data_IF_405709438502
#
_entry.id   IF_405709438502
#
_cell.length_a   1.000
_cell.length_b   1.000
_cell.length_c   1.000
_cell.angle_alpha   90.00
_cell.angle_beta   90.00
_cell.angle_gamma   90.00
#
_symmetry.space_group_name_H-M   'P 1'
#
loop_
_entity.id
_entity.type
_entity.pdbx_description
1 polymer ?
#
# COMPACT_ATOMS: atom_id res chain seq x y z
N UNK A 1 1.76 -23.12 17.18
CA UNK A 1 1.03 -22.14 17.44
C UNK A 1 1.95 -21.15 18.34
N UNK A 2 1.59 -19.58 17.27
CA UNK A 2 2.31 -18.79 18.35
C UNK A 2 1.03 -18.18 18.90
N UNK A 3 0.67 -18.49 19.84
CA UNK A 3 -0.97 -18.14 20.59
C UNK A 3 -0.12 -17.52 21.63
N UNK A 4 -0.61 -16.06 22.21
CA UNK A 4 -0.52 -15.64 23.53
C UNK A 4 -1.73 -14.48 23.89
N UNK A 5 -1.82 -15.12 25.52
CA UNK A 5 -2.78 -14.59 25.82
C UNK A 5 -2.57 -13.20 26.43
N UNK A 6 -3.43 -12.22 26.31
CA UNK A 6 -2.75 -10.52 26.53
C UNK A 6 -4.35 -10.14 27.42
N UNK A 7 -3.87 -9.12 28.06
CA UNK A 7 -4.96 -8.43 28.93
C UNK A 7 -6.02 -7.65 28.28
N UNK A 8 -6.47 -7.46 27.88
CA UNK A 8 -7.71 -6.28 27.45
C UNK A 8 -7.83 -5.54 28.91
N UNK A 9 -7.83 -4.29 28.05
CA UNK A 9 -7.94 -3.10 29.62
C UNK A 9 -9.52 -2.85 29.90
N UNK A 10 -9.95 -2.25 30.55
CA UNK A 10 -11.17 -1.73 31.04
C UNK A 10 -11.74 -1.44 29.97
N UNK A 11 -10.76 -0.30 29.11
CA UNK A 11 -11.53 0.58 27.41
C UNK A 11 -11.08 -0.35 26.56
N UNK A 12 -11.22 -1.09 26.83
CA UNK A 12 -11.19 -2.38 25.43
C UNK A 12 -9.79 -2.45 24.62
N UNK A 13 -8.79 -1.96 25.22
CA UNK A 13 -7.15 -2.14 24.66
C UNK A 13 -6.32 -3.11 24.17
N UNK A 14 -5.71 -4.16 23.79
CA UNK A 14 -5.39 -5.11 23.81
C UNK A 14 -3.99 -4.66 22.97
N UNK A 15 -2.60 -5.16 23.35
CA UNK A 15 -1.11 -4.93 22.74
C UNK A 15 -1.41 -6.12 22.10
N UNK A 16 -0.88 -5.88 20.55
CA UNK A 16 -0.23 -6.81 19.92
C UNK A 16 0.87 -7.31 20.00
N UNK A 17 1.46 -8.99 20.65
CA UNK A 17 2.93 -8.93 20.63
C UNK A 17 3.63 -9.00 19.74
N UNK A 18 5.41 -8.21 19.97
CA UNK A 18 6.12 -8.00 19.57
C UNK A 18 6.72 -8.78 18.13
N UNK A 19 6.84 -9.91 18.19
CA UNK A 19 6.88 -10.76 17.27
C UNK A 19 5.62 -11.27 16.19
N UNK A 20 4.31 -10.42 16.86
CA UNK A 20 3.20 -11.00 15.70
C UNK A 20 3.07 -9.69 14.92
N UNK A 21 3.49 -8.27 15.53
CA UNK A 21 3.58 -7.50 15.42
C UNK A 21 4.47 -6.80 13.86
N UNK A 22 5.83 -7.89 14.48
CA UNK A 22 6.72 -7.50 13.38
C UNK A 22 6.88 -8.00 11.98
N UNK A 23 6.17 -9.32 12.55
CA UNK A 23 5.87 -10.73 11.38
C UNK A 23 4.99 -9.98 10.43
N UNK A 24 3.81 -9.45 10.71
CA UNK A 24 2.77 -9.06 10.02
C UNK A 24 2.82 -7.49 9.50
N UNK A 25 3.94 -6.97 10.04
CA UNK A 25 3.92 -5.69 9.51
C UNK A 25 2.95 -4.67 10.30
N UNK A 26 2.53 -4.68 11.13
CA UNK A 26 1.68 -3.46 12.25
C UNK A 26 2.39 -2.73 12.26
N UNK A 27 1.80 -1.16 11.70
CA UNK A 27 2.66 0.09 12.18
C UNK A 27 1.66 0.78 13.23
N UNK A 28 1.03 1.78 13.06
CA UNK A 28 -0.40 2.59 13.70
C UNK A 28 -1.47 2.55 13.69
N UNK A 29 -1.80 1.71 12.61
CA UNK A 29 -3.28 1.12 12.43
C UNK A 29 -3.31 -0.52 11.73
N UNK A 30 -4.62 -0.68 12.23
CA UNK A 30 -5.49 -2.17 11.61
C UNK A 30 -6.97 -1.65 11.53
N UNK A 31 -6.67 -2.62 10.32
CA UNK A 31 -8.34 -3.19 9.76
C UNK A 31 -8.99 -4.09 10.90
N UNK A 32 -9.65 -3.92 11.27
CA UNK A 32 -10.42 -4.96 12.60
C UNK A 32 -12.04 -5.70 11.42
N UNK A 33 -12.05 -7.05 11.29
CA UNK A 33 -12.82 -7.26 10.64
C UNK A 33 -13.63 -8.87 11.49
N UNK A 34 -14.95 -8.78 11.61
CA UNK A 34 -15.75 -9.80 12.46
C UNK A 34 -15.71 -10.85 11.81
N UNK A 35 -15.29 -11.76 12.31
CA UNK A 35 -15.86 -13.61 11.53
C UNK A 35 -16.38 -14.40 12.53
N UNK A 36 -16.26 -15.21 12.03
CA UNK A 36 -17.82 -16.06 12.98
C UNK A 36 -17.28 -16.62 14.15
N UNK A 37 -15.69 -16.67 14.60
CA UNK A 37 -14.58 -17.10 15.62
C UNK A 37 -14.20 -16.15 16.43
N UNK A 38 -14.15 -15.38 15.91
CA UNK A 38 -13.63 -13.84 16.71
C UNK A 38 -13.62 -12.54 15.59
N UNK A 39 -12.56 -12.43 16.87
CA UNK A 39 -11.74 -10.63 15.66
C UNK A 39 -10.66 -10.76 14.60
N UNK A 40 -10.47 -10.18 13.33
CA UNK A 40 -9.05 -10.23 12.36
C UNK A 40 -8.66 -9.09 12.49
N UNK A 41 -7.69 -9.03 13.01
CA UNK A 41 -6.87 -7.38 12.31
C UNK A 41 -5.98 -7.80 11.42
N UNK A 42 -5.75 -6.89 10.66
CA UNK A 42 -4.83 -6.75 9.30
C UNK A 42 -4.38 -5.35 9.44
N UNK A 43 -2.97 -5.79 8.60
CA UNK A 43 -2.28 -4.28 8.92
C UNK A 43 -2.58 -3.48 7.58
N UNK A 44 -2.39 -2.42 7.84
CA UNK A 44 -2.91 -1.13 6.83
C UNK A 44 -1.97 -0.34 6.27
N UNK A 45 -2.00 -0.25 5.34
CA UNK A 45 -0.83 0.52 4.27
C UNK A 45 -0.78 1.86 4.51
N UNK A 46 0.27 2.51 4.45
CA UNK A 46 0.19 4.44 4.34
C UNK A 46 -0.46 4.45 2.99
N UNK A 47 -1.28 5.13 2.98
CA UNK A 47 -2.27 6.34 1.68
C UNK A 47 -1.06 6.03 0.99
N UNK A 48 0.36 6.48 1.37
CA UNK A 48 1.64 7.07 0.21
C UNK A 48 2.12 5.68 -0.09
N UNK A 49 1.73 5.01 0.67
CA UNK A 49 2.51 3.36 0.29
C UNK A 49 1.53 2.47 -1.37
N UNK A 50 0.18 3.35 -1.09
CA UNK A 50 -0.37 2.81 -2.01
C UNK A 50 -0.55 3.73 -3.19
N UNK A 51 0.48 3.30 -4.18
CA UNK A 51 0.25 4.42 -5.51
C UNK A 51 -0.97 4.16 -6.08
N UNK A 52 -1.80 4.07 -5.72
CA UNK A 52 -3.44 3.74 -6.72
C UNK A 52 -3.38 2.47 -6.95
N UNK A 53 -4.47 2.02 -7.75
CA UNK A 53 -4.69 0.42 -8.02
C UNK A 53 -4.03 0.13 -8.75
N UNK A 54 -3.12 0.80 -10.23
CA UNK A 54 -2.07 0.64 -11.07
C UNK A 54 -0.30 0.45 -10.26
N UNK A 55 -0.67 0.39 -9.33
CA UNK A 55 0.88 0.51 -8.56
C UNK A 55 1.74 -0.47 -8.90
N UNK A 56 1.36 -1.55 -9.22
CA UNK A 56 1.74 -2.69 -9.94
C UNK A 56 2.62 -2.68 -11.72
N UNK A 57 1.80 -1.86 -12.13
CA UNK A 57 2.27 -1.42 -13.40
C UNK A 57 3.30 -0.70 -13.59
N UNK A 58 3.75 0.59 -12.56
CA UNK A 58 5.04 1.13 -12.43
C UNK A 58 5.93 1.00 -11.46
N UNK A 59 5.67 -0.01 -11.33
CA UNK A 59 6.99 -0.54 -10.11
C UNK A 59 8.38 -0.46 -10.67
N UNK A 60 9.31 0.01 -10.04
CA UNK A 60 10.43 0.75 -10.24
C UNK A 60 10.46 1.45 -10.96
N UNK A 61 9.45 2.27 -11.36
CA UNK A 61 9.73 3.56 -11.94
C UNK A 61 8.92 4.94 -11.21
N UNK A 62 9.79 6.28 -11.27
CA UNK A 62 9.66 7.26 -10.76
C UNK A 62 8.32 7.77 -11.51
N UNK A 63 7.98 9.05 -11.28
CA UNK A 63 6.43 9.56 -11.61
C UNK A 63 7.44 10.62 -12.68
N UNK A 64 8.46 11.00 -12.33
CA UNK A 64 9.82 11.72 -13.11
C UNK A 64 9.73 11.23 -14.30
N UNK A 65 10.77 9.75 -14.12
CA UNK A 65 10.77 8.88 -16.07
C UNK A 65 9.28 8.69 -16.34
N UNK A 66 8.12 8.35 -16.17
CA UNK A 66 7.21 8.21 -16.74
C UNK A 66 6.89 9.31 -17.53
N UNK A 67 6.87 10.98 -16.62
CA UNK A 67 6.05 12.47 -17.54
C UNK A 67 7.34 12.50 -18.40
N UNK A 68 8.61 12.54 -17.96
CA UNK A 68 9.76 12.22 -19.42
C UNK A 68 9.38 11.56 -20.33
N UNK A 69 9.26 10.04 -20.17
CA UNK A 69 8.81 9.63 -21.45
C UNK A 69 7.76 9.96 -22.30
N UNK A 70 6.57 10.48 -21.23
CA UNK A 70 5.51 10.62 -22.12
C UNK A 70 5.59 11.83 -23.15
N UNK A 71 6.16 12.83 -22.39
CA UNK A 71 6.29 14.23 -23.20
C UNK A 71 7.68 13.81 -24.76
N UNK A 72 8.63 12.99 -24.57
CA UNK A 72 9.43 12.80 -25.37
C UNK A 72 8.47 11.93 -26.50
N UNK A 73 7.35 10.89 -26.19
CA UNK A 73 6.58 10.86 -26.90
C UNK A 73 5.50 11.54 -27.91
N UNK A 74 4.77 12.42 -27.35
CA UNK A 74 4.19 13.64 -27.73
C UNK A 74 5.03 14.13 -28.63
N UNK A 75 6.49 14.70 -28.27
CA UNK A 75 7.14 15.50 -28.88
C UNK A 75 7.41 14.98 -30.17
N UNK A 76 7.48 13.65 -30.29
CA UNK A 76 7.80 12.95 -31.30
C UNK A 76 6.79 13.01 -32.70
N UNK A 77 5.24 12.45 -32.05
CA UNK A 77 4.19 12.60 -32.70
C UNK A 77 3.92 13.98 -33.52
N UNK A 78 4.24 14.93 -32.53
CA UNK A 78 3.88 16.57 -33.39
C UNK A 78 4.83 16.23 -34.46
N UNK A 79 6.06 16.23 -34.02
CA UNK A 79 6.89 16.34 -35.50
C UNK A 79 6.90 14.86 -36.58
N UNK A 80 5.98 14.24 -36.28
CA UNK A 80 5.56 13.45 -37.24
C UNK A 80 4.38 13.82 -37.77
N UNK A 81 3.71 14.37 -37.30
CA UNK A 81 2.23 15.14 -38.13
C UNK A 81 2.45 16.09 -38.65
N UNK A 82 3.31 17.11 -38.23
CA UNK A 82 4.23 18.29 -39.29
C UNK A 82 4.82 18.05 -40.21
N UNK A 83 5.57 16.63 -40.20
CA UNK A 83 6.60 16.15 -41.33
C UNK A 83 5.41 15.92 -42.50
N UNK A 84 4.12 15.49 -42.46
CA UNK A 84 3.10 14.96 -43.07
C UNK A 84 2.33 16.60 -44.07
N UNK A 85 2.18 17.38 -43.38
CA UNK A 85 2.05 18.70 -43.76
C UNK A 85 2.33 19.15 -45.05
#
# INVERSE_FOLDING_TARGET
MNAAVVRITRKGQATIPKNLRVKFGFKDRALVLEKDDGVLFKPVSAISEERGSLRRMFEGETAVSILKDAREADAKREEELESIK
#
